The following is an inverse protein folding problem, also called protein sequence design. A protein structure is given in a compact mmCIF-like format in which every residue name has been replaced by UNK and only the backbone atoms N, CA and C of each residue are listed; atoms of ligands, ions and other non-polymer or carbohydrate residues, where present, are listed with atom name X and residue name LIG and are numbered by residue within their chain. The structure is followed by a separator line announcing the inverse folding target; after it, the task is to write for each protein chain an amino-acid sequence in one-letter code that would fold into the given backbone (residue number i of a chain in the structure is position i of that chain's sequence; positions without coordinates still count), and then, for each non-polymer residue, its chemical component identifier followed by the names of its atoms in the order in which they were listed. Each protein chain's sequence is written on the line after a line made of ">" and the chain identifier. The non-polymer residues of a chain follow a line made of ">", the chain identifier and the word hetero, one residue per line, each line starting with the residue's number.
data_IF_638146940826
#
_entry.id   IF_638146940826
#
_cell.length_a   1.000
_cell.length_b   1.000
_cell.length_c   1.000
_cell.angle_alpha   90.00
_cell.angle_beta   90.00
_cell.angle_gamma   90.00
#
_symmetry.space_group_name_H-M   'P 1'
#
loop_
_entity.id
_entity.type
_entity.pdbx_description
1 polymer ?
#
# COMPACT_ATOMS: atom_id res chain seq x y z
N UNK A 1 -26.05 1.19 -17.44
CA UNK A 1 -25.03 1.86 -16.54
C UNK A 1 -23.43 1.32 -17.14
N UNK A 2 -23.53 0.15 -17.47
CA UNK A 2 -22.76 -1.08 -17.97
C UNK A 2 -21.56 -0.12 -18.76
N UNK A 3 -22.46 -0.05 -20.18
CA UNK A 3 -22.07 0.27 -21.39
C UNK A 3 -21.13 1.84 -21.11
N UNK A 4 -21.64 2.43 -20.38
CA UNK A 4 -20.49 3.72 -19.94
C UNK A 4 -19.48 3.42 -19.06
N UNK A 5 -19.38 2.68 -18.50
CA UNK A 5 -17.98 1.88 -17.70
C UNK A 5 -16.86 1.49 -18.81
N UNK A 6 -17.77 0.89 -19.73
CA UNK A 6 -16.87 0.10 -20.78
C UNK A 6 -16.52 1.22 -21.93
N UNK A 7 -17.35 1.73 -22.75
CA UNK A 7 -17.02 2.34 -23.87
C UNK A 7 -16.81 3.63 -23.05
N UNK A 8 -16.65 4.61 -22.18
CA UNK A 8 -16.61 5.63 -21.85
C UNK A 8 -15.37 5.91 -20.90
N UNK A 9 -15.42 5.19 -19.57
CA UNK A 9 -14.74 5.35 -18.51
C UNK A 9 -13.68 3.89 -18.92
N UNK A 10 -13.86 3.27 -19.23
CA UNK A 10 -12.46 2.35 -19.65
C UNK A 10 -10.98 2.52 -20.30
N UNK A 11 -11.42 3.11 -21.57
CA UNK A 11 -10.60 3.53 -22.45
C UNK A 11 -9.30 5.31 -21.63
N UNK A 12 -10.30 5.61 -20.97
CA UNK A 12 -9.69 6.46 -20.12
C UNK A 12 -8.62 6.42 -18.92
N UNK A 13 -9.57 4.89 -18.63
CA UNK A 13 -8.59 4.35 -17.48
C UNK A 13 -7.17 3.80 -18.50
N UNK A 14 -7.26 3.07 -19.70
CA UNK A 14 -6.47 2.83 -19.80
C UNK A 14 -4.87 3.49 -20.39
N UNK A 15 -5.62 4.73 -20.76
CA UNK A 15 -4.54 5.96 -21.63
C UNK A 15 -3.78 6.28 -20.05
N UNK A 16 -4.63 6.51 -18.43
CA UNK A 16 -4.02 6.57 -17.21
C UNK A 16 -2.96 5.60 -17.17
N UNK A 17 -3.70 4.66 -17.20
CA UNK A 17 -2.78 3.25 -16.68
C UNK A 17 -1.03 3.19 -18.23
N UNK A 18 -1.30 4.34 -18.75
CA UNK A 18 0.08 4.19 -19.30
C UNK A 18 1.15 5.21 -18.76
N UNK A 19 0.38 5.83 -17.75
CA UNK A 19 1.19 7.34 -17.12
C UNK A 19 1.70 6.63 -15.70
N UNK A 20 2.65 6.85 -15.16
CA UNK A 20 3.79 6.60 -13.81
C UNK A 20 3.11 7.44 -13.11
N UNK A 21 2.66 8.32 -12.76
CA UNK A 21 2.14 8.79 -11.76
C UNK A 21 0.81 8.50 -11.09
N UNK A 22 -0.36 8.15 -11.89
CA UNK A 22 -1.42 7.37 -11.92
C UNK A 22 -0.99 5.67 -11.08
N UNK A 23 -0.17 5.10 -11.56
CA UNK A 23 0.12 4.11 -11.44
C UNK A 23 0.76 3.82 -9.38
N UNK A 24 1.84 5.27 -9.72
CA UNK A 24 2.11 5.41 -8.00
C UNK A 24 1.56 5.68 -7.74
N UNK A 25 0.43 6.58 -7.54
CA UNK A 25 -0.89 7.07 -6.76
C UNK A 25 -1.82 5.86 -5.92
N UNK A 26 -1.72 4.78 -7.39
CA UNK A 26 -2.92 3.59 -7.24
C UNK A 26 -2.04 2.71 -7.07
N UNK A 27 -0.36 2.57 -6.68
CA UNK A 27 0.34 1.44 -5.74
C UNK A 27 0.65 2.14 -4.15
N UNK A 28 0.13 2.99 -3.85
CA UNK A 28 0.78 3.99 -3.12
C UNK A 28 0.16 3.06 -1.39
N UNK A 29 -0.72 2.52 -1.51
CA UNK A 29 -1.02 1.54 -0.48
C UNK A 29 -0.12 0.23 -0.16
N UNK A 30 0.11 -0.04 -1.36
CA UNK A 30 1.08 -1.49 -1.48
C UNK A 30 2.39 -1.39 -1.23
N UNK A 31 3.22 0.06 -1.77
CA UNK A 31 4.23 0.97 -2.00
C UNK A 31 4.37 1.30 -0.04
N UNK A 32 3.25 1.76 0.69
CA UNK A 32 3.97 2.45 2.20
C UNK A 32 3.12 1.38 2.93
N UNK A 33 2.41 0.46 2.90
CA UNK A 33 2.08 0.18 4.17
C UNK A 33 2.02 -1.75 4.21
N UNK A 34 2.51 -2.13 3.07
CA UNK A 34 3.31 -3.43 2.90
C UNK A 34 4.26 -4.03 4.25
N UNK A 35 4.08 -5.11 4.39
CA UNK A 35 5.06 -5.62 5.53
C UNK A 35 6.38 -4.85 5.25
N UNK A 36 6.57 -5.37 3.93
CA UNK A 36 8.49 -5.38 3.51
C UNK A 36 8.70 -3.72 3.28
N UNK A 37 7.80 -2.42 3.06
CA UNK A 37 7.87 -1.23 2.87
C UNK A 37 8.72 -0.72 4.25
N UNK A 38 9.73 0.26 3.77
CA UNK A 38 10.74 0.92 4.79
C UNK A 38 9.85 2.60 4.32
N UNK A 39 8.60 2.65 4.90
CA UNK A 39 8.10 3.94 4.98
C UNK A 39 7.59 4.49 6.36
N UNK A 40 6.94 5.72 6.47
CA UNK A 40 6.78 6.37 7.54
C UNK A 40 5.34 5.49 8.05
N UNK A 41 4.33 5.13 6.77
CA UNK A 41 3.26 5.26 6.80
C UNK A 41 3.35 3.22 7.79
N UNK A 42 4.36 2.75 7.37
CA UNK A 42 4.49 1.44 7.69
C UNK A 42 5.12 1.49 9.34
N UNK A 43 6.03 2.32 9.43
CA UNK A 43 6.15 2.31 10.81
C UNK A 43 5.21 2.60 11.88
N UNK A 44 4.29 3.62 11.30
CA UNK A 44 3.09 3.81 12.15
C UNK A 44 1.93 2.82 12.69
N UNK A 45 1.91 2.05 11.53
CA UNK A 45 0.85 0.71 11.72
C UNK A 45 1.99 -0.16 12.67
N UNK A 46 3.11 -0.56 12.33
CA UNK A 46 3.74 -1.31 13.32
C UNK A 46 3.79 -0.19 15.21
N UNK A 47 3.99 1.08 15.00
CA UNK A 47 3.29 1.39 16.28
C UNK A 47 2.07 1.54 16.83
N UNK A 48 1.14 1.30 16.31
CA UNK A 48 -0.06 1.39 16.21
C UNK A 48 -0.59 -0.84 17.07
N UNK A 49 -0.18 -0.98 15.96
CA UNK A 49 0.14 -2.74 16.89
C UNK A 49 0.69 -2.95 17.77
N UNK A 50 1.82 -2.65 17.87
CA UNK A 50 2.53 -2.36 19.50
C UNK A 50 2.21 -1.73 20.32
N UNK A 51 1.59 -0.64 20.76
CA UNK A 51 0.71 0.05 21.21
C UNK A 51 -0.89 -0.74 21.93
N UNK A 52 -1.27 -1.64 20.71
CA UNK A 52 -2.46 -2.46 21.06
C UNK A 52 -2.56 -3.62 22.14
N UNK A 53 -0.98 -4.36 21.23
CA UNK A 53 -0.11 -5.23 21.92
C UNK A 53 -0.07 -4.68 23.68
N UNK A 54 0.64 -4.35 23.63
CA UNK A 54 1.42 -2.92 25.37
C UNK A 54 -0.01 -3.61 26.02
N UNK A 55 -1.04 -2.83 25.43
CA UNK A 55 -2.26 -2.35 25.82
C UNK A 55 -2.85 -3.54 26.49
N UNK A 56 -2.90 -4.61 26.03
CA UNK A 56 -3.48 -6.07 26.07
C UNK A 56 -2.91 -6.61 26.84
N UNK A 57 -1.29 -7.13 27.08
CA UNK A 57 -0.47 -7.22 28.16
C UNK A 57 -0.85 -6.60 29.33
N UNK A 58 -1.12 -5.44 29.01
CA UNK A 58 -1.21 -4.93 30.51
C UNK A 58 -2.57 -5.23 31.06
N UNK A 59 -3.22 -5.33 30.73
CA UNK A 59 -4.50 -5.49 31.15
C UNK A 59 -4.92 -6.95 31.18
N UNK A 60 -4.00 -8.00 30.52
CA UNK A 60 -3.88 -9.21 31.00
C UNK A 60 -3.07 -9.53 32.12
N UNK A 61 -1.81 -8.62 32.74
CA UNK A 61 -1.47 -8.58 34.01
C UNK A 61 -2.59 -8.18 35.18
N UNK A 62 -3.15 -7.18 34.87
CA UNK A 62 -3.98 -6.26 35.58
C UNK A 62 -5.34 -7.69 36.27
N UNK A 63 -5.42 -8.29 34.60
CA UNK A 63 -6.53 -9.81 35.15
C UNK A 63 -6.15 -10.78 35.90
N UNK A 64 -4.97 -11.08 36.53
CA UNK A 64 -4.53 -11.63 37.35
C UNK A 64 -4.53 -11.22 39.17
N UNK A 65 -5.07 -10.15 39.02
CA UNK A 65 -5.10 -9.76 40.58
C UNK A 65 -6.11 -10.38 41.42
N UNK A 66 -6.03 -10.74 42.72
CA UNK A 66 -7.42 -11.26 43.70
C UNK A 66 -8.49 -10.89 42.80
N UNK A 67 -9.03 -9.54 43.33
CA UNK A 67 -10.34 -8.68 42.81
C UNK A 67 -10.88 -9.48 41.50
N UNK A 68 -10.05 -9.16 40.51
CA UNK A 68 -10.41 -9.13 39.08
C UNK A 68 -10.69 -10.84 38.43
N UNK A 69 -9.90 -11.83 39.37
CA UNK A 69 -9.20 -13.30 40.02
C UNK A 69 -11.19 -13.59 39.84
N UNK A 70 -11.42 -13.01 41.08
CA UNK A 70 -12.79 -13.73 41.97
C UNK A 70 -14.17 -13.61 40.70
N UNK A 71 -14.34 -12.25 40.30
CA UNK A 71 -14.77 -11.89 39.67
C UNK A 71 -15.02 -12.45 38.04
N UNK A 72 -13.47 -12.80 37.26
CA UNK A 72 -13.78 -13.31 36.24
C UNK A 72 -14.27 -15.23 36.43
N UNK A 73 -13.61 -15.39 37.74
CA UNK A 73 -14.43 -16.73 38.36
C UNK A 73 -15.64 -16.90 38.58
N UNK A 74 -16.30 -15.87 39.08
CA UNK A 74 -17.68 -15.89 39.20
C UNK A 74 -18.55 -15.97 37.95
N UNK A 75 -17.73 -15.58 36.58
CA UNK A 75 -18.72 -15.10 35.80
C UNK A 75 -18.52 -16.56 34.96
N UNK A 76 -17.05 -17.59 34.87
CA UNK A 76 -17.07 -18.93 34.50
C UNK A 76 -18.16 -19.36 35.13
N UNK A 77 -18.89 -19.26 35.94
CA UNK A 77 -19.41 -19.82 37.29
C UNK A 77 -20.72 -19.79 36.84
N UNK A 78 -21.40 -19.31 36.03
CA UNK A 78 -22.66 -18.62 35.80
C UNK A 78 -23.01 -17.91 36.90
N UNK A 79 -22.80 -17.09 37.60
CA UNK A 79 -22.88 -16.43 39.05
C UNK A 79 -23.69 -14.95 37.96
N UNK A 80 -24.57 -14.74 37.57
CA UNK A 80 -25.06 -13.70 36.82
C UNK A 80 -25.36 -12.86 38.17
N UNK A 81 -24.87 -11.65 38.12
CA UNK A 81 -24.67 -10.23 38.81
C UNK A 81 -24.51 -9.33 38.19
N UNK A 82 -24.91 -9.29 36.68
CA UNK A 82 -24.46 -7.99 36.14
C UNK A 82 -25.39 -7.32 36.21
N UNK A 83 -25.74 -5.92 36.15
CA UNK A 83 -26.80 -4.71 36.55
C UNK A 83 -26.83 -4.30 34.88
N UNK A 84 -28.02 -4.52 34.48
CA UNK A 84 -28.73 -4.41 33.32
C UNK A 84 -27.93 -3.16 32.58
N UNK A 85 -27.34 -3.91 31.09
CA UNK A 85 -27.03 -2.73 30.52
C UNK A 85 -28.30 -2.62 29.37
N UNK A 86 -28.86 -1.19 29.69
CA UNK A 86 -29.46 -0.47 28.71
C UNK A 86 -29.52 -0.35 27.41
N UNK A 87 -30.07 -1.00 26.25
CA UNK A 87 -30.13 -1.70 24.87
C UNK A 87 -30.95 -0.25 24.59
N UNK A 88 -29.78 0.22 23.34
CA UNK A 88 -30.70 0.91 22.86
C UNK A 88 -31.37 0.47 21.72
N UNK A 89 -32.86 0.70 21.53
CA UNK A 89 -33.58 0.48 20.16
C UNK A 89 -33.22 0.63 19.61
N UNK A 90 -32.49 -0.83 18.43
CA UNK A 90 -32.41 -1.14 17.70
C UNK A 90 -31.33 -2.25 16.90
N UNK A 91 -31.61 -3.56 16.64
CA UNK A 91 -30.70 -4.53 16.38
C UNK A 91 -29.98 -5.30 17.51
N UNK A 92 -30.46 -7.06 17.55
CA UNK A 92 -30.04 -7.04 18.35
C UNK A 92 -28.17 -7.29 18.09
N UNK A 93 -27.90 -7.40 19.50
CA UNK A 93 -26.54 -7.25 19.22
C UNK A 93 -26.07 -9.00 19.06
N UNK A 94 -25.05 -9.11 18.14
CA UNK A 94 -24.59 -10.50 17.78
C UNK A 94 -23.78 -10.92 18.90
N UNK A 95 -24.34 -11.86 19.81
CA UNK A 95 -23.77 -12.91 20.72
C UNK A 95 -22.27 -13.14 20.64
N UNK A 96 -21.47 -12.61 20.59
CA UNK A 96 -19.71 -13.13 20.57
C UNK A 96 -19.50 -14.29 21.35
N UNK A 97 -19.11 -15.65 20.40
CA UNK A 97 -19.77 -16.36 20.75
C UNK A 97 -19.37 -16.84 22.09
N UNK A 98 -20.04 -17.69 22.96
CA UNK A 98 -19.74 -17.81 24.58
C UNK A 98 -18.39 -18.71 23.85
N UNK A 99 -17.36 -17.95 25.43
CA UNK A 99 -16.37 -18.55 24.95
C UNK A 99 -16.18 -19.85 25.52
N UNK A 100 -15.80 -21.03 24.70
CA UNK A 100 -15.50 -22.32 25.52
C UNK A 100 -13.85 -22.41 26.64
N UNK A 101 -14.24 -21.82 27.53
CA UNK A 101 -13.48 -22.86 28.29
C UNK A 101 -11.84 -22.38 28.17
N UNK A 102 -11.46 -21.71 29.61
CA UNK A 102 -10.10 -21.88 30.03
C UNK A 102 -9.79 -20.38 30.33
N UNK A 103 -10.42 -19.50 31.67
CA UNK A 103 -9.42 -18.46 32.58
C UNK A 103 -9.11 -17.42 31.63
N UNK A 104 -9.15 -17.38 30.22
CA UNK A 104 -7.81 -16.11 29.19
C UNK A 104 -8.97 -14.95 28.45
N UNK A 105 -8.65 -13.72 29.71
CA UNK A 105 -9.39 -12.61 29.31
C UNK A 105 -9.16 -12.61 27.37
N UNK A 106 -10.70 -11.26 27.25
CA UNK A 106 -9.59 -11.01 25.67
C UNK A 106 -8.70 -10.59 25.44
N UNK A 107 -7.81 -10.13 26.49
CA UNK A 107 -7.01 -8.78 26.70
C UNK A 107 -5.61 -10.06 26.52
N UNK A 108 -5.63 -11.33 27.20
CA UNK A 108 -4.46 -12.98 26.58
C UNK A 108 -4.65 -13.04 25.22
N UNK A 109 -5.99 -13.20 24.85
CA UNK A 109 -5.31 -13.58 23.32
C UNK A 109 -5.09 -12.89 22.59
N UNK A 110 -5.54 -11.20 22.96
CA UNK A 110 -5.03 -10.16 22.03
C UNK A 110 -3.61 -10.02 22.42
N UNK A 111 -2.83 -9.78 23.33
CA UNK A 111 -1.80 -9.87 23.36
C UNK A 111 -0.44 -11.34 23.17
N UNK A 112 -1.35 -12.13 22.65
CA UNK A 112 -0.99 -13.40 21.67
C UNK A 112 -0.88 -13.08 20.29
N UNK A 113 -0.82 -12.24 20.01
CA UNK A 113 -1.05 -11.61 18.52
C UNK A 113 -1.81 -12.54 17.10
N UNK A 114 -3.19 -12.93 17.73
CA UNK A 114 -3.68 -14.08 16.58
C UNK A 114 -4.04 -13.64 15.04
N UNK A 115 -3.71 -12.29 14.62
CA UNK A 115 -3.69 -12.18 13.29
C UNK A 115 -1.91 -11.90 12.72
N UNK A 116 -1.77 -12.46 11.48
CA UNK A 116 -0.44 -12.15 10.90
C UNK A 116 0.42 -10.58 10.46
N UNK A 117 -0.91 -9.93 10.58
CA UNK A 117 -0.69 -8.23 9.91
C UNK A 117 -2.00 -7.65 9.93
N UNK A 118 -2.01 -6.27 10.59
CA UNK A 118 -2.95 -5.42 10.49
C UNK A 118 -3.60 -5.11 9.11
N UNK A 119 -2.40 -4.77 7.88
CA UNK A 119 -2.37 -4.85 6.75
C UNK A 119 -2.89 -6.02 6.16
N UNK A 120 -3.33 -6.14 5.30
CA UNK A 120 -3.47 -7.08 4.10
C UNK A 120 -3.74 -6.86 2.70
N UNK A 121 -2.47 -6.46 2.23
CA UNK A 121 -2.52 -5.80 0.27
C UNK A 121 -2.93 -6.98 -0.77
N UNK A 122 -3.55 -8.05 -0.04
CA UNK A 122 -4.62 -8.49 -1.19
C UNK A 122 -5.96 -7.85 -1.16
N UNK A 123 -6.19 -7.25 -0.10
CA UNK A 123 -7.80 -6.77 -0.07
C UNK A 123 -7.66 -5.35 -1.02
N UNK A 124 -6.63 -5.01 -1.98
CA UNK A 124 -6.66 -4.43 -3.05
C UNK A 124 -7.71 -4.21 -3.93
N UNK A 125 -8.13 -5.51 -4.40
CA UNK A 125 -9.28 -5.34 -5.22
C UNK A 125 -11.04 -5.95 -4.17
N UNK A 126 -10.65 -6.40 -3.18
CA UNK A 126 -11.91 -6.58 -2.77
C UNK A 126 -11.49 -6.87 -1.24
N UNK A 127 -12.18 -6.32 0.27
CA UNK A 127 -12.01 -7.14 1.51
C UNK A 127 -11.85 -8.77 1.32
N UNK A 128 -10.51 -9.46 1.43
CA UNK A 128 -11.45 -10.77 1.87
C UNK A 128 -10.73 -10.98 3.03
N UNK A 129 -9.59 -10.31 3.84
CA UNK A 129 -8.91 -11.30 4.68
C UNK A 129 -9.69 -10.94 6.16
N UNK A 130 -10.58 -10.32 6.18
CA UNK A 130 -11.40 -9.52 7.38
C UNK A 130 -10.09 -9.40 8.83
N UNK A 131 -10.30 -10.04 9.77
CA UNK A 131 -9.11 -9.85 11.06
C UNK A 131 -7.91 -10.33 10.52
N UNK A 132 -7.77 -10.98 9.53
CA UNK A 132 -5.75 -11.68 9.37
C UNK A 132 -5.70 -12.91 9.52
N UNK A 133 -6.56 -13.15 10.54
CA UNK A 133 -5.89 -14.47 11.26
C UNK A 133 -5.05 -15.22 11.18
N UNK A 134 -3.93 -15.67 12.12
CA UNK A 134 -3.23 -16.69 11.93
C UNK A 134 -3.63 -18.10 12.04
N UNK A 135 -4.88 -18.25 12.60
CA UNK A 135 -6.00 -19.32 12.64
C UNK A 135 -7.35 -18.97 12.64
N UNK A 136 -7.82 -19.56 11.81
CA UNK A 136 -9.26 -18.82 11.56
C UNK A 136 -10.32 -19.89 12.12
N UNK A 137 -9.45 -21.06 12.00
CA UNK A 137 -10.97 -22.00 12.19
C UNK A 137 -10.58 -22.27 14.14
N UNK A 138 -9.40 -21.90 14.37
CA UNK A 138 -9.23 -22.30 15.48
C UNK A 138 -10.34 -21.11 16.42
N UNK A 139 -10.36 -19.46 15.96
CA UNK A 139 -11.50 -18.79 16.26
C UNK A 139 -12.94 -18.94 16.10
N UNK A 140 -12.93 -19.21 14.88
CA UNK A 140 -14.52 -19.22 14.61
C UNK A 140 -14.86 -20.42 14.31
N UNK A 141 -14.37 -21.52 14.59
CA UNK A 141 -14.59 -22.87 14.43
C UNK A 141 -14.13 -23.68 12.97
N UNK A 142 -14.70 -24.93 12.93
CA UNK A 142 -14.20 -25.71 11.92
C UNK A 142 -15.39 -25.03 10.60
N UNK A 143 -14.80 -24.69 9.29
CA UNK A 143 -15.66 -24.43 8.05
C UNK A 143 -16.17 -23.26 8.15
N UNK A 144 -15.19 -22.44 8.82
CA UNK A 144 -14.88 -20.90 8.80
C UNK A 144 -14.40 -20.08 7.36
N UNK A 145 -14.53 -20.82 6.72
CA UNK A 145 -13.99 -19.86 5.16
C UNK A 145 -14.72 -19.32 4.78
N UNK A 146 -15.81 -19.72 4.80
CA UNK A 146 -17.49 -19.06 3.97
C UNK A 146 -18.08 -17.66 5.51
N UNK A 147 -17.64 -17.70 6.32
CA UNK A 147 -18.20 -16.64 7.36
C UNK A 147 -17.39 -15.66 7.18
N UNK A 148 -18.29 -14.57 7.34
CA UNK A 148 -17.48 -13.10 7.34
C UNK A 148 -17.87 -12.89 8.62
N UNK A 149 -16.57 -12.33 9.16
CA UNK A 149 -16.76 -11.24 10.39
C UNK A 149 -17.94 -9.84 10.29
N UNK A 150 -18.97 -9.52 10.82
CA UNK A 150 -19.96 -8.82 10.98
C UNK A 150 -18.86 -7.23 10.57
N UNK A 151 -18.15 -6.98 11.00
CA UNK A 151 -17.40 -5.52 10.95
C UNK A 151 -16.62 -5.62 10.00
N UNK A 152 -16.50 -6.66 8.70
CA UNK A 152 -16.15 -6.36 7.77
C UNK A 152 -17.24 -6.29 6.34
N UNK A 153 -18.38 -6.64 6.95
CA UNK A 153 -19.30 -6.62 5.99
C UNK A 153 -20.13 -4.77 6.06
N UNK A 154 -20.25 -5.14 4.17
CA UNK A 154 -20.45 -3.86 3.64
C UNK A 154 -21.96 -3.55 4.29
N UNK A 155 -22.78 -4.14 5.05
CA UNK A 155 -24.14 -3.62 5.52
C UNK A 155 -23.34 -2.61 6.68
N UNK A 156 -22.85 -2.94 7.32
CA UNK A 156 -22.42 -2.62 8.79
C UNK A 156 -21.57 -1.60 8.43
N UNK A 157 -20.48 -1.71 7.84
CA UNK A 157 -19.27 -0.67 7.37
C UNK A 157 -19.66 -0.09 5.50
N UNK A 158 -20.31 0.70 5.57
CA UNK A 158 -20.91 1.01 4.02
C UNK A 158 -19.67 1.64 3.30
N UNK A 159 -18.60 2.10 3.55
CA UNK A 159 -17.34 2.35 3.02
C UNK A 159 -17.12 1.32 2.43
N UNK A 160 -17.26 -0.07 2.80
CA UNK A 160 -16.80 -1.12 1.84
C UNK A 160 -17.18 -1.37 1.13
N UNK A 161 -18.86 -0.79 0.65
CA UNK A 161 -19.93 -0.80 -0.84
C UNK A 161 -19.27 -0.17 -2.02
N UNK A 162 -18.60 0.62 -2.01
CA UNK A 162 -18.22 1.36 -2.73
C UNK A 162 -16.24 1.01 -2.99
N UNK A 163 -16.31 1.28 -4.28
CA UNK A 163 -14.81 0.73 -5.05
C UNK A 163 -13.90 1.75 -4.26
N UNK A 164 -12.52 1.59 -4.17
CA UNK A 164 -11.29 2.31 -3.93
C UNK A 164 -10.64 1.62 -2.79
N UNK A 165 -9.67 2.67 -1.46
CA UNK A 165 -8.78 1.73 -1.05
C UNK A 165 -9.29 1.03 -0.13
N UNK A 166 -9.31 -0.29 0.02
CA UNK A 166 -9.88 -1.16 0.59
C UNK A 166 -8.86 -1.42 1.83
N UNK A 167 -7.47 -1.59 1.40
CA UNK A 167 -6.27 -2.15 2.17
C UNK A 167 -6.16 -1.00 3.50
N UNK A 168 -6.25 0.12 2.92
CA UNK A 168 -6.76 1.68 4.55
C UNK A 168 -8.05 1.13 4.80
N UNK A 169 -8.97 0.95 4.61
CA UNK A 169 -10.28 1.06 4.93
C UNK A 169 -10.34 -0.29 5.76
N UNK A 170 -9.58 -1.41 5.74
CA UNK A 170 -9.89 -2.51 6.33
C UNK A 170 -9.06 -2.80 7.39
N UNK A 171 -8.08 -2.00 6.87
CA UNK A 171 -6.81 -1.52 7.94
C UNK A 171 -7.19 -1.13 9.38
N UNK A 172 -8.05 0.09 9.07
CA UNK A 172 -8.75 0.82 9.89
C UNK A 172 -9.83 0.10 10.53
N UNK A 173 -10.47 -0.38 10.27
CA UNK A 173 -11.43 -1.55 10.75
C UNK A 173 -10.94 -2.56 11.44
N UNK A 174 -9.63 -3.09 11.38
CA UNK A 174 -9.14 -3.98 12.17
C UNK A 174 -8.42 -3.30 13.15
N UNK A 175 -7.62 -2.27 13.45
CA UNK A 175 -7.29 -1.53 14.43
C UNK A 175 -8.43 -1.48 15.06
N UNK A 176 -9.96 -0.67 14.97
CA UNK A 176 -10.92 -0.72 15.64
C UNK A 176 -11.43 -1.58 16.34
N UNK A 177 -11.66 -2.82 15.59
CA UNK A 177 -12.11 -4.06 15.78
C UNK A 177 -11.05 -4.17 17.43
N UNK A 178 -9.99 -4.34 17.33
CA UNK A 178 -9.05 -4.72 18.25
C UNK A 178 -9.13 -3.81 19.37
N UNK A 179 -9.21 -2.35 18.93
CA UNK A 179 -8.86 -1.58 20.16
C UNK A 179 -10.47 -1.58 21.24
N UNK A 180 -11.76 -1.83 20.52
CA UNK A 180 -12.87 -1.81 20.92
C UNK A 180 -13.20 -2.58 21.90
N UNK A 181 -12.16 -3.78 21.39
CA UNK A 181 -12.12 -5.12 22.11
C UNK A 181 -11.52 -5.21 23.74
N UNK A 182 -10.10 -3.96 23.68
CA UNK A 182 -9.86 -3.44 25.25
C UNK A 182 -10.45 -2.72 25.88
N UNK A 183 -11.28 -1.34 24.93
CA UNK A 183 -11.48 -0.54 25.97
C UNK A 183 -12.86 -1.60 26.36
N UNK A 184 -14.00 -2.60 25.81
CA UNK A 184 -14.84 -3.20 26.74
C UNK A 184 -14.00 -4.15 27.53
N UNK A 185 -13.14 -4.51 27.80
CA UNK A 185 -12.13 -5.26 28.88
C UNK A 185 -11.93 -4.17 30.16
N UNK A 186 -11.42 -3.11 29.61
CA UNK A 186 -10.99 -1.62 30.44
C UNK A 186 -12.19 -1.61 31.29
N UNK A 187 -12.99 -1.56 30.52
CA UNK A 187 -14.81 -1.14 31.00
C UNK A 187 -15.29 -1.79 32.40
N UNK A 188 -15.24 -3.44 32.18
CA UNK A 188 -15.67 -4.47 32.79
C UNK A 188 -14.82 -3.67 34.27
N UNK A 189 -13.35 -3.99 33.89
CA UNK A 189 -12.26 -4.12 34.81
C UNK A 189 -12.73 -2.84 35.87
N UNK A 190 -12.60 -1.47 35.49
CA UNK A 190 -13.29 -0.14 35.86
C UNK A 190 -14.32 -0.33 37.24
N UNK A 191 -15.44 -1.22 36.10
CA UNK A 191 -16.51 -1.24 36.70
C UNK A 191 -16.31 -2.05 38.17
N UNK A 192 -15.54 -3.43 38.40
CA UNK A 192 -15.29 -4.24 39.32
C UNK A 192 -14.31 -3.46 40.29
N UNK A 193 -13.30 -2.53 39.86
CA UNK A 193 -12.47 -2.32 40.88
C UNK A 193 -13.21 -0.70 41.83
N UNK A 194 -13.90 -0.36 41.01
CA UNK A 194 -14.73 0.73 42.02
C UNK A 194 -15.49 -0.17 42.79
N UNK A 195 -16.04 -0.30 42.42
CA UNK A 195 -17.20 -2.04 43.55
C UNK A 195 -15.94 -2.21 44.98
N UNK A 196 -15.21 -2.66 44.61
CA UNK A 196 -13.55 -3.16 45.56
C UNK A 196 -12.90 -1.49 46.02
N UNK A 197 -13.37 -0.72 45.52
CA UNK A 197 -12.50 0.53 46.28
C UNK A 197 -11.41 0.96 46.14
N UNK A 198 -10.64 -0.23 44.76
CA UNK A 198 -9.20 0.17 44.43
C UNK A 198 -9.01 0.75 43.46
N UNK A 199 -8.97 2.46 43.92
CA UNK A 199 -8.46 3.57 43.49
C UNK A 199 -6.52 3.30 42.78
N UNK A 200 -5.54 2.24 43.05
CA UNK A 200 -4.54 2.18 42.35
C UNK A 200 -5.10 1.69 41.08
N UNK A 201 -5.24 0.17 41.06
CA UNK A 201 -5.61 -0.73 39.96
C UNK A 201 -6.58 0.03 38.85
N UNK A 202 -7.78 1.53 39.46
CA UNK A 202 -7.83 1.36 38.36
C UNK A 202 -7.62 2.77 37.75
N UNK A 203 -6.60 3.59 38.39
CA UNK A 203 -5.88 4.38 37.66
C UNK A 203 -4.95 3.37 36.79
N UNK A 204 -4.57 2.58 36.66
CA UNK A 204 -3.85 1.58 35.95
C UNK A 204 -4.40 1.07 34.37
N UNK A 205 -5.64 0.70 34.83
CA UNK A 205 -6.38 -0.01 34.28
C UNK A 205 -7.07 1.10 32.83
N UNK A 206 -6.65 2.49 33.60
CA UNK A 206 -7.59 4.24 32.59
C UNK A 206 -5.73 4.31 31.53
N UNK A 207 -4.78 3.85 32.77
CA UNK A 207 -3.38 4.11 31.51
C UNK A 207 -2.88 3.34 30.82
N UNK A 208 -3.65 1.57 30.93
CA UNK A 208 -3.60 0.17 30.16
C UNK A 208 -3.78 1.00 28.54
N UNK A 209 -4.72 1.46 28.07
CA UNK A 209 -4.85 2.05 26.84
C UNK A 209 -4.85 3.29 26.49
N UNK A 210 -4.25 4.18 26.91
CA UNK A 210 -4.04 5.59 26.39
C UNK A 210 -3.07 5.39 25.43
N UNK A 211 -2.42 4.69 25.11
CA UNK A 211 -0.99 4.47 24.12
C UNK A 211 -1.14 4.05 23.07
N UNK A 212 -2.43 3.80 22.66
CA UNK A 212 -3.22 3.57 21.26
C UNK A 212 -3.57 5.02 20.45
N UNK A 213 -3.91 5.95 20.78
CA UNK A 213 -4.74 6.92 20.68
C UNK A 213 -3.36 7.66 19.62
N UNK A 214 -2.18 8.27 19.90
CA UNK A 214 -1.39 9.04 19.27
C UNK A 214 -0.86 8.62 18.56
N UNK A 215 -0.55 7.26 18.10
CA UNK A 215 0.23 5.95 16.67
C UNK A 215 -1.40 6.63 15.83
N UNK A 216 -2.22 6.42 16.87
CA UNK A 216 -3.43 5.96 15.42
C UNK A 216 -3.50 7.48 15.12
N UNK A 217 -3.98 8.73 15.63
CA UNK A 217 -4.23 9.87 14.70
C UNK A 217 -2.84 10.31 14.12
N UNK A 218 -1.87 9.74 13.86
CA UNK A 218 -0.82 10.07 13.15
C UNK A 218 -0.85 8.81 12.12
N UNK A 219 -1.01 8.09 12.25
CA UNK A 219 -1.39 6.99 11.03
C UNK A 219 -2.86 7.06 10.33
N UNK A 220 -3.69 8.13 10.80
CA UNK A 220 -5.23 8.25 10.08
C UNK A 220 -4.76 9.77 9.45
N UNK A 221 -3.61 10.68 9.74
CA UNK A 221 -3.40 11.75 9.53
C UNK A 221 -3.00 11.20 7.83
N UNK A 222 -1.70 10.31 7.61
CA UNK A 222 -1.59 9.96 6.30
C UNK A 222 -2.16 9.30 5.25
N UNK A 223 -2.94 8.55 5.94
CA UNK A 223 -3.81 7.34 5.16
C UNK A 223 -4.90 7.92 4.89
N UNK A 224 -5.94 8.89 6.39
CA UNK A 224 -7.19 9.56 5.57
C UNK A 224 -7.17 11.02 5.13
N UNK A 225 -6.66 11.55 5.81
CA UNK A 225 -6.21 12.67 6.10
C UNK A 225 -5.42 13.93 5.16
N UNK A 226 -4.50 12.91 4.80
CA UNK A 226 -3.05 13.74 3.53
C UNK A 226 -3.99 14.58 2.05
N UNK A 227 -3.51 15.77 1.63
CA UNK A 227 -4.34 16.13 0.98
C UNK A 227 -4.36 15.17 -0.68
N UNK A 228 -3.51 14.65 -0.77
CA UNK A 228 -3.28 13.90 -1.76
C UNK A 228 -4.56 11.88 -1.69
N UNK A 229 -4.48 12.14 -0.53
CA UNK A 229 -5.73 11.12 -0.04
C UNK A 229 -7.27 10.73 -1.24
N UNK A 230 -7.81 12.03 -1.28
CA UNK A 230 -8.71 11.56 -2.45
C UNK A 230 -8.21 11.40 -3.61
N UNK A 231 -6.94 11.82 -4.51
CA UNK A 231 -6.69 11.51 -5.77
C UNK A 231 -5.88 9.89 -5.53
N UNK A 232 -5.41 9.56 -4.65
CA UNK A 232 -5.03 7.99 -4.44
C UNK A 232 -6.33 7.56 -4.43
N UNK A 233 -7.33 7.51 -3.53
CA UNK A 233 -8.40 6.94 -3.68
C UNK A 233 -9.65 6.94 -4.67
N UNK A 234 -8.96 7.89 -5.86
CA UNK A 234 -9.71 7.91 -7.06
C UNK A 234 -9.06 6.90 -7.99
N UNK A 235 -7.71 7.25 -7.90
CA UNK A 235 -6.51 5.96 -8.89
C UNK A 235 -7.14 4.74 -8.86
N UNK A 236 -7.22 4.30 -7.46
CA UNK A 236 -7.66 3.07 -6.94
C UNK A 236 -8.70 2.28 -7.03
N UNK A 237 -9.84 3.35 -7.20
CA UNK A 237 -10.95 3.16 -7.77
C UNK A 237 -11.26 2.76 -9.38
N UNK A 238 -10.79 3.21 -9.93
CA UNK A 238 -10.28 3.79 -11.67
C UNK A 238 -9.89 2.15 -12.03
N UNK A 239 -8.71 1.74 -11.11
CA UNK A 239 -8.12 0.45 -11.66
C UNK A 239 -8.69 -0.54 -11.12
N UNK A 240 -9.69 -0.92 -10.22
CA UNK A 240 -10.03 -1.42 -9.71
C UNK A 240 -11.69 -1.56 -10.26
N UNK A 241 -12.37 -0.65 -10.98
CA UNK A 241 -12.89 -0.42 -11.32
C UNK A 241 -12.82 -1.21 -13.59
N UNK A 242 -11.71 -0.53 -14.02
CA UNK A 242 -11.15 -1.02 -15.14
C UNK A 242 -10.39 -2.42 -14.75
N UNK A 243 -10.34 -3.53 -13.88
CA UNK A 243 -9.72 -4.74 -13.58
C UNK A 243 -11.29 -5.34 -13.92
N UNK A 244 -12.40 -5.01 -13.34
CA UNK A 244 -13.83 -5.27 -13.32
C UNK A 244 -14.63 -5.32 -14.80
N UNK A 245 -14.17 -4.74 -15.31
CA UNK A 245 -14.64 -4.68 -16.84
C UNK A 245 -13.74 -5.33 -18.02
N UNK A 246 -12.23 -5.30 -17.57
CA UNK A 246 -10.99 -6.07 -18.60
C UNK A 246 -10.34 -6.99 -17.79
N UNK A 247 -10.48 -7.94 -17.93
CA UNK A 247 -10.63 -9.64 -17.58
C UNK A 247 -9.17 -9.43 -17.94
N UNK A 248 -8.50 -9.15 -18.82
CA UNK A 248 -7.39 -9.62 -19.51
C UNK A 248 -6.34 -8.42 -19.37
N UNK A 249 -6.55 -7.88 -19.00
CA UNK A 249 -5.54 -6.23 -18.85
C UNK A 249 -4.50 -6.82 -18.20
N UNK A 250 -3.49 -6.40 -17.94
CA UNK A 250 -1.92 -6.53 -17.51
C UNK A 250 -2.14 -5.77 -16.09
N UNK A 251 -1.71 -6.61 -15.45
CA UNK A 251 -1.67 -5.82 -13.61
C UNK A 251 -0.42 -5.89 -13.04
N UNK A 252 0.97 -6.71 -14.01
CA UNK A 252 1.90 -7.11 -13.27
C UNK A 252 2.86 -5.89 -12.53
N UNK A 253 2.32 -4.66 -12.86
CA UNK A 253 2.73 -3.38 -12.18
C UNK A 253 2.19 -3.59 -11.17
N UNK A 254 1.25 -3.96 -10.33
CA UNK A 254 0.61 -3.77 -9.08
C UNK A 254 1.70 -5.39 -8.08
N UNK A 255 2.79 -5.74 -8.83
CA UNK A 255 3.20 -7.17 -8.14
C UNK A 255 2.17 -8.23 -8.15
N UNK A 256 2.44 -9.27 -7.22
CA UNK A 256 1.72 -10.41 -6.58
C UNK A 256 0.16 -10.41 -6.62
N UNK A 257 -0.57 -8.75 -5.84
CA UNK A 257 -1.35 -8.43 -5.64
C UNK A 257 -2.67 -8.23 -7.50
N UNK A 258 -1.89 -8.14 -8.26
CA UNK A 258 -1.99 -7.89 -9.63
C UNK A 258 -3.04 -9.60 -10.01
N UNK A 259 -2.42 -10.67 -9.42
CA UNK A 259 -3.03 -11.91 -9.45
C UNK A 259 -4.49 -11.82 -9.32
N UNK A 260 -4.83 -10.77 -8.44
CA UNK A 260 -5.83 -11.29 -7.59
C UNK A 260 -7.07 -10.01 -8.70
N UNK A 261 -6.47 -9.48 -9.59
CA UNK A 261 -7.39 -8.57 -9.89
C UNK A 261 -8.71 -8.88 -10.70
N UNK A 262 -8.67 -10.34 -10.48
CA UNK A 262 -10.05 -11.82 -10.68
C UNK A 262 -11.34 -11.10 -9.90
N UNK A 263 -11.21 -10.63 -8.47
CA UNK A 263 -12.17 -10.17 -7.09
C UNK A 263 -12.36 -8.99 -7.77
N UNK A 264 -12.37 -8.23 -8.76
CA UNK A 264 -12.88 -6.82 -8.52
C UNK A 264 -14.01 -7.42 -9.19
N UNK A 265 -14.92 -8.42 -10.19
CA UNK A 265 -15.75 -8.52 -10.53
C UNK A 265 -17.12 -8.52 -9.89
N UNK A 266 -16.85 -8.73 -8.41
CA UNK A 266 -17.62 -8.29 -7.47
C UNK A 266 -18.43 -6.91 -7.58
N UNK A 267 -17.99 -5.73 -8.12
CA UNK A 267 -18.09 -4.40 -8.54
C UNK A 267 -18.91 -4.15 -9.81
N UNK A 268 -18.48 -5.25 -10.68
CA UNK A 268 -19.08 -5.39 -11.48
C UNK A 268 -20.89 -5.59 -11.88
N UNK A 269 -21.05 -6.61 -11.13
CA UNK A 269 -22.34 -7.58 -10.40
C UNK A 269 -23.43 -6.23 -9.84
N UNK A 270 -23.00 -5.53 -8.99
CA UNK A 270 -24.55 -4.81 -8.74
C UNK A 270 -24.90 -3.64 -10.03
N UNK A 271 -23.71 -2.82 -10.64
CA UNK A 271 -23.76 -2.22 -12.26
C UNK A 271 -24.70 -2.82 -13.43
N UNK A 272 -24.39 -3.71 -13.61
CA UNK A 272 -24.68 -4.45 -14.64
C UNK A 272 -26.08 -4.71 -14.09
N UNK A 273 -26.60 -5.07 -13.09
CA UNK A 273 -28.25 -5.58 -12.31
C UNK A 273 -28.87 -4.19 -12.41
N UNK A 274 -28.20 -2.89 -12.93
CA UNK A 274 -28.76 -1.48 -12.75
C UNK A 274 -29.43 -1.23 -11.17
N UNK A 275 -28.27 -2.17 -10.26
CA UNK A 275 -29.27 -2.06 -8.91
C UNK A 275 -28.06 -0.88 -7.77
N UNK A 276 -27.80 -0.70 -8.43
CA UNK A 276 -26.68 0.47 -7.39
C UNK A 276 -26.11 1.72 -8.25
N UNK A 277 -26.95 2.91 -8.30
CA UNK A 277 -26.51 4.00 -8.88
C UNK A 277 -25.39 4.37 -8.39
N UNK A 278 -25.23 4.11 -6.90
CA UNK A 278 -24.33 4.60 -6.28
C UNK A 278 -22.48 4.25 -6.73
N UNK A 279 -22.17 3.85 -7.21
CA UNK A 279 -21.47 2.93 -7.79
C UNK A 279 -20.84 3.99 -9.33
N UNK A 280 -21.55 4.07 -9.93
CA UNK A 280 -21.66 4.77 -11.08
C UNK A 280 -21.34 6.22 -10.88
N UNK A 281 -22.04 6.92 -9.54
CA UNK A 281 -21.74 8.54 -9.39
C UNK A 281 -20.42 8.72 -8.82
N UNK A 282 -20.05 7.58 -8.23
CA UNK A 282 -18.48 7.31 -7.38
C UNK A 282 -17.19 7.04 -8.36
N UNK A 283 -17.73 6.43 -9.50
CA UNK A 283 -16.65 5.92 -10.82
C UNK A 283 -16.68 7.90 -11.17
N UNK A 284 -18.13 8.39 -11.37
CA UNK A 284 -17.52 9.73 -12.22
C UNK A 284 -17.35 10.76 -11.41
N UNK A 285 -17.13 10.82 -9.57
CA UNK A 285 -16.54 11.64 -8.90
C UNK A 285 -14.80 11.09 -9.59
N UNK A 286 -14.39 9.87 -9.38
CA UNK A 286 -12.90 9.58 -9.04
C UNK A 286 -12.64 10.25 -10.44
N UNK A 287 -12.94 9.93 -11.85
CA UNK A 287 -13.08 10.43 -13.13
C UNK A 287 -12.67 12.09 -12.85
N UNK A 288 -13.57 12.49 -12.01
CA UNK A 288 -13.37 14.68 -12.07
C UNK A 288 -12.08 14.63 -11.28
N UNK A 289 -12.03 13.99 -9.92
CA UNK A 289 -10.73 13.88 -9.70
C UNK A 289 -9.40 13.59 -10.32
N UNK A 290 -9.32 12.76 -10.95
CA UNK A 290 -8.14 12.81 -12.01
C UNK A 290 -8.10 13.36 -12.62
N UNK A 291 -8.91 14.39 -13.11
CA UNK A 291 -8.80 15.16 -14.90
C UNK A 291 -7.88 15.89 -14.66
N UNK A 292 -7.67 16.61 -13.73
CA UNK A 292 -6.19 17.37 -13.48
C UNK A 292 -4.83 16.65 -14.27
N UNK A 293 -4.85 15.09 -13.32
CA UNK A 293 -3.38 14.16 -13.77
C UNK A 293 -3.50 13.47 -15.31
N UNK A 294 -4.71 13.41 -15.86
CA UNK A 294 -4.91 13.37 -17.18
C UNK A 294 -4.74 14.30 -17.87
N UNK A 295 -4.62 15.54 -17.67
CA UNK A 295 -4.78 16.61 -18.43
C UNK A 295 -2.89 17.34 -18.60
N UNK A 296 -2.18 17.08 -17.26
CA UNK A 296 -0.91 17.91 -17.14
C UNK A 296 0.32 16.92 -17.93
N UNK A 297 1.51 17.31 -18.21
CA UNK A 297 2.25 16.04 -18.72
C UNK A 297 2.73 15.24 -17.02
N UNK A 298 2.83 14.34 -17.48
CA UNK A 298 3.78 13.09 -16.43
C UNK A 298 4.57 13.76 -15.71
N UNK A 299 5.24 13.73 -14.35
CA UNK A 299 5.92 13.91 -13.29
C UNK A 299 7.15 13.18 -14.19
N UNK A 300 8.70 14.08 -14.21
CA UNK A 300 9.71 13.59 -14.74
C UNK A 300 10.29 12.61 -13.94
N UNK A 301 10.24 12.40 -12.68
CA UNK A 301 10.95 11.76 -11.71
C UNK A 301 10.01 10.54 -11.59
N UNK A 302 8.75 10.07 -11.80
CA UNK A 302 7.93 9.39 -11.92
C UNK A 302 8.21 8.78 -13.42
N UNK A 303 8.48 9.21 -13.91
CA UNK A 303 8.78 8.61 -15.57
C UNK A 303 10.25 7.89 -15.37
N UNK A 304 11.11 8.64 -14.54
CA UNK A 304 12.67 8.18 -14.32
C UNK A 304 12.46 6.96 -13.36
N UNK A 305 11.76 6.72 -12.33
CA UNK A 305 11.38 5.58 -11.72
C UNK A 305 10.82 4.50 -12.03
N UNK A 306 9.70 4.90 -12.52
CA UNK A 306 8.88 3.23 -13.66
C UNK A 306 10.11 3.08 -14.54
N UNK A 307 10.82 3.83 -15.28
CA UNK A 307 11.74 3.23 -16.49
C UNK A 307 12.91 2.35 -15.29
N UNK A 308 13.52 3.05 -14.36
CA UNK A 308 14.23 2.51 -13.44
C UNK A 308 14.11 1.00 -13.22
N UNK A 309 12.39 0.51 -13.11
CA UNK A 309 11.86 -0.67 -12.57
C UNK A 309 11.77 -1.63 -13.69
N UNK A 310 11.79 -0.86 -15.37
CA UNK A 310 11.28 -1.69 -16.31
C UNK A 310 12.33 -2.39 -17.64
N UNK A 311 13.52 -1.07 -17.16
CA UNK A 311 14.96 -1.63 -18.21
C UNK A 311 16.16 -1.08 -17.49
N UNK A 312 17.34 -2.28 -18.04
CA UNK A 312 18.19 -2.18 -16.93
C UNK A 312 19.21 -0.61 -16.98
N UNK A 313 19.34 -0.20 -18.17
CA UNK A 313 19.74 0.85 -18.65
C UNK A 313 19.51 2.31 -18.47
N UNK A 314 18.95 3.76 -17.53
CA UNK A 314 18.49 4.64 -17.99
C UNK A 314 19.58 5.64 -17.39
N UNK A 315 19.45 6.76 -18.52
CA UNK A 315 20.49 7.84 -18.89
C UNK A 315 19.55 8.94 -18.73
N UNK A 316 19.47 10.01 -17.58
CA UNK A 316 18.72 10.95 -17.59
C UNK A 316 20.31 12.27 -17.69
N UNK A 317 19.92 12.76 -19.26
CA UNK A 317 21.05 14.15 -19.47
C UNK A 317 19.86 15.56 -19.64
N UNK A 318 20.54 16.58 -18.81
CA UNK A 318 19.88 17.49 -18.31
C UNK A 318 21.04 18.82 -17.90
N UNK A 319 20.72 20.12 -17.68
CA UNK A 319 21.59 21.05 -17.16
C UNK A 319 21.49 21.15 -16.09
N UNK A 320 22.87 20.43 -15.48
CA UNK A 320 23.33 20.24 -13.71
C UNK A 320 22.39 19.20 -13.29
N UNK A 321 22.13 18.00 -13.99
CA UNK A 321 21.57 16.82 -13.22
C UNK A 321 22.40 15.77 -14.89
N UNK A 322 22.82 15.15 -14.64
CA UNK A 322 23.68 13.86 -14.92
C UNK A 322 23.50 12.26 -14.34
N UNK A 323 22.47 11.84 -14.46
CA UNK A 323 22.28 10.47 -13.93
C UNK A 323 22.14 9.12 -14.24
N UNK A 324 22.84 8.64 -13.96
CA UNK A 324 22.97 7.34 -14.76
C UNK A 324 22.39 6.05 -13.76
N UNK A 325 21.57 5.41 -14.44
CA UNK A 325 20.59 4.19 -13.36
C UNK A 325 21.02 2.89 -14.01
N UNK A 326 21.67 1.59 -13.26
CA UNK A 326 22.15 0.81 -13.69
C UNK A 326 21.09 -0.72 -12.98
N UNK A 327 20.48 -1.43 -13.44
CA UNK A 327 19.26 -2.48 -12.88
C UNK A 327 18.92 -1.83 -11.52
N UNK A 328 18.14 -0.04 -11.90
CA UNK A 328 17.30 0.50 -10.98
C UNK A 328 18.48 1.38 -9.94
N UNK A 329 19.64 0.70 -9.60
CA UNK A 329 20.56 1.49 -8.65
C UNK A 329 21.03 2.85 -9.30
N UNK A 330 21.29 4.09 -8.59
CA UNK A 330 22.16 5.18 -8.78
C UNK A 330 23.62 4.84 -9.43
N UNK A 331 24.45 5.23 -10.19
CA UNK A 331 25.62 4.60 -10.42
C UNK A 331 26.29 5.76 -10.13
N UNK A 332 26.92 5.78 -8.66
CA UNK A 332 27.59 7.01 -7.71
C UNK A 332 28.92 7.22 -7.61
N UNK A 333 28.96 8.42 -9.13
CA UNK A 333 30.07 8.88 -9.78
C UNK A 333 29.57 10.39 -10.27
N UNK A 334 30.73 10.91 -10.01
CA UNK A 334 31.13 12.80 -9.82
C UNK A 334 30.86 12.71 -11.93
N UNK A 335 29.44 13.20 -12.14
CA UNK A 335 29.38 13.21 -13.89
C UNK A 335 29.86 14.59 -14.58
N UNK A 336 29.68 15.42 -13.23
CA UNK A 336 29.73 16.67 -13.94
C UNK A 336 31.64 16.79 -14.13
N UNK A 337 32.27 16.13 -12.95
CA UNK A 337 34.01 16.32 -13.15
C UNK A 337 34.42 15.26 -14.58
N UNK A 338 33.46 13.98 -14.70
CA UNK A 338 33.84 12.89 -15.93
C UNK A 338 33.18 13.50 -17.20
N UNK A 339 33.00 14.87 -17.68
CA UNK A 339 32.49 15.10 -18.87
C UNK A 339 32.51 14.26 -20.23
N UNK A 340 33.87 13.79 -20.35
CA UNK A 340 33.99 13.40 -21.45
C UNK A 340 33.42 11.64 -21.58
N UNK A 341 33.44 11.06 -20.25
CA UNK A 341 32.97 9.72 -20.08
C UNK A 341 31.95 10.18 -20.46
N UNK A 342 30.85 11.00 -19.44
CA UNK A 342 29.52 11.39 -19.95
C UNK A 342 28.91 11.37 -21.37
N UNK A 343 29.41 12.16 -21.93
CA UNK A 343 28.96 12.54 -23.18
C UNK A 343 29.23 11.59 -24.25
N UNK A 344 30.35 10.40 -24.02
CA UNK A 344 29.89 9.32 -24.74
C UNK A 344 29.38 8.42 -24.19
N UNK A 345 29.09 8.37 -23.04
CA UNK A 345 27.79 6.94 -22.48
C UNK A 345 26.35 7.84 -23.18
N UNK A 346 25.81 8.96 -23.50
CA UNK A 346 24.65 9.67 -23.59
C UNK A 346 25.17 9.38 -25.12
N UNK A 347 25.70 9.37 -25.76
CA UNK A 347 26.09 9.32 -27.39
C UNK A 347 26.17 7.59 -27.89
N UNK A 348 26.71 7.07 -26.36
CA UNK A 348 26.60 5.51 -26.70
C UNK A 348 25.09 4.99 -26.72
N UNK A 349 23.73 5.40 -25.51
CA UNK A 349 22.52 5.07 -25.40
C UNK A 349 21.92 5.98 -26.36
N UNK A 350 22.02 7.21 -26.90
CA UNK A 350 21.31 7.58 -27.59
C UNK A 350 21.28 7.01 -29.25
N UNK A 351 22.41 6.43 -29.44
CA UNK A 351 22.69 5.27 -30.66
C UNK A 351 22.69 3.48 -30.57
N UNK A 352 22.54 2.90 -29.39
CA UNK A 352 22.13 2.08 -29.03
C UNK A 352 20.51 2.20 -29.15
N UNK A 353 19.53 3.21 -29.06
CA UNK A 353 18.25 3.43 -29.68
C UNK A 353 18.05 2.92 -30.71
N UNK A 354 18.87 3.19 -31.79
CA UNK A 354 19.09 3.78 -32.93
C UNK A 354 19.69 2.58 -33.41
N UNK A 355 20.23 1.38 -33.44
CA UNK A 355 20.90 0.21 -33.51
C UNK A 355 22.22 0.85 -34.02
N UNK A 356 22.58 1.97 -33.79
CA UNK A 356 23.77 2.22 -34.25
C UNK A 356 25.20 2.69 -33.19
N UNK A 357 26.53 2.78 -33.98
CA UNK A 357 27.74 3.02 -32.88
C UNK A 357 28.13 4.50 -33.02
N UNK A 358 28.88 4.67 -32.18
CA UNK A 358 29.91 6.18 -31.84
C UNK A 358 31.13 5.89 -32.02
N UNK A 359 31.73 6.59 -33.35
CA UNK A 359 32.92 6.83 -34.14
C UNK A 359 33.25 8.29 -34.40
N UNK A 360 34.45 8.21 -34.93
CA UNK A 360 35.19 10.05 -35.67
C UNK A 360 33.96 10.45 -36.29
N UNK A 361 32.98 10.33 -36.95
CA UNK A 361 32.19 11.28 -37.68
C UNK A 361 31.09 11.54 -36.61
N UNK A 362 31.18 11.04 -35.68
CA UNK A 362 30.22 11.42 -34.58
C UNK A 362 30.56 13.13 -33.72
N UNK A 363 31.12 13.37 -34.34
CA UNK A 363 31.21 14.99 -33.95
C UNK A 363 31.46 15.41 -32.45
N UNK A 364 31.52 14.35 -31.19
CA UNK A 364 31.45 14.52 -29.79
C UNK A 364 32.85 15.47 -29.28
N UNK A 365 33.70 15.94 -30.33
CA UNK A 365 34.76 16.69 -29.47
C UNK A 365 35.38 16.52 -28.30
N UNK A 366 35.13 15.25 -28.38
CA UNK A 366 36.19 14.25 -27.43
C UNK A 366 37.07 13.04 -28.20
N UNK A 367 38.27 12.81 -26.88
CA UNK A 367 38.94 11.35 -27.42
C UNK A 367 37.75 9.98 -27.12
N UNK A 368 37.27 9.29 -27.74
CA UNK A 368 36.58 8.04 -27.66
C UNK A 368 37.44 7.51 -26.88
N UNK A 369 39.18 6.74 -27.35
CA UNK A 369 39.50 6.12 -26.38
C UNK A 369 39.81 6.62 -24.72
N UNK A 370 39.84 7.66 -24.39
CA UNK A 370 40.23 8.33 -23.47
C UNK A 370 38.75 8.19 -22.46
N UNK A 371 38.22 8.85 -23.21
CA UNK A 371 36.25 8.48 -22.53
C UNK A 371 36.25 7.40 -22.03
N UNK A 372 36.25 6.08 -22.98
CA UNK A 372 35.92 4.50 -22.96
C UNK A 372 36.85 3.70 -22.03
N UNK A 373 38.24 4.92 -21.22
CA UNK A 373 38.87 4.84 -20.08
C UNK A 373 38.87 5.22 -18.98
N UNK A 374 37.89 6.10 -19.12
CA UNK A 374 37.36 7.34 -18.09
C UNK A 374 36.01 6.07 -17.54
N UNK A 375 34.99 5.70 -18.66
CA UNK A 375 33.94 5.07 -18.37
C UNK A 375 34.56 3.72 -17.12
N UNK A 376 35.64 2.98 -17.72
CA UNK A 376 35.94 2.06 -17.34
C UNK A 376 35.97 2.28 -15.62
N UNK A 377 36.50 3.32 -15.51
CA UNK A 377 36.68 3.49 -13.90
C UNK A 377 35.63 3.72 -13.13
N UNK A 378 34.58 4.55 -13.65
CA UNK A 378 33.35 4.69 -13.29
C UNK A 378 32.32 3.79 -13.27
N UNK A 379 32.19 2.93 -14.49
CA UNK A 379 31.21 1.81 -14.49
C UNK A 379 30.85 0.94 -14.00
N UNK A 380 29.95 0.08 -13.43
CA UNK A 380 30.06 -1.17 -12.89
C UNK A 380 30.58 -2.01 -14.25
N UNK A 381 31.25 -3.10 -13.67
CA UNK A 381 31.96 -4.45 -14.57
C UNK A 381 31.17 -4.74 -16.00
N UNK A 382 30.05 -5.12 -14.99
CA UNK A 382 29.02 -5.74 -16.25
C UNK A 382 28.33 -4.44 -17.39
N UNK A 383 27.73 -3.30 -17.03
CA UNK A 383 27.75 -2.57 -17.94
C UNK A 383 29.07 -2.00 -18.95
N UNK A 384 29.99 -1.76 -18.40
CA UNK A 384 31.56 -1.32 -19.04
C UNK A 384 32.00 -2.76 -20.10
N UNK A 385 31.45 -3.87 -19.46
CA UNK A 385 31.37 -4.96 -20.19
C UNK A 385 30.54 -5.25 -21.54
N UNK A 386 29.50 -4.21 -21.63
CA UNK A 386 28.59 -4.31 -22.97
C UNK A 386 28.92 -2.82 -23.57
N UNK A 387 30.41 -2.14 -23.47
CA UNK A 387 30.60 -1.65 -24.57
C UNK A 387 31.59 -1.91 -25.28
N UNK A 388 31.05 -2.52 -26.61
CA UNK A 388 31.89 -3.02 -27.47
C UNK A 388 33.03 -2.01 -28.39
N UNK A 389 34.11 -2.39 -29.15
CA UNK A 389 34.85 -1.40 -29.91
C UNK A 389 35.67 -2.48 -31.16
N UNK A 390 34.96 -1.99 -32.55
CA UNK A 390 35.30 -3.08 -33.04
C UNK A 390 35.68 -1.96 -34.91
N UNK A 391 36.78 -1.82 -34.82
CA UNK A 391 37.46 -1.03 -36.65
C UNK A 391 37.16 0.56 -35.93
N UNK A 392 37.37 0.88 -34.39
CA UNK A 392 36.98 2.18 -34.08
C UNK A 392 35.96 2.51 -34.09
N UNK A 393 34.60 1.91 -33.99
CA UNK A 393 33.41 1.84 -33.89
C UNK A 393 32.89 1.74 -32.11
N UNK A 394 32.52 2.64 -31.65
CA UNK A 394 32.18 2.10 -30.05
C UNK A 394 30.74 1.70 -29.74
N UNK A 395 30.22 0.68 -29.29
CA UNK A 395 29.20 0.39 -29.52
C UNK A 395 28.71 -0.18 -28.21
N UNK A 396 26.88 0.26 -27.71
CA UNK A 396 26.72 -0.44 -26.31
C UNK A 396 25.82 -1.37 -27.18
N UNK A 397 25.98 -2.99 -26.49
CA UNK A 397 25.23 -3.88 -26.86
C UNK A 397 23.67 -4.34 -26.58
N UNK A 398 23.82 -3.68 -25.81
CA UNK A 398 22.09 -3.84 -25.23
C UNK A 398 21.21 -3.45 -26.08
N UNK A 399 19.96 -4.53 -26.18
CA UNK A 399 18.74 -4.14 -26.91
C UNK A 399 18.38 -2.64 -26.91
N UNK A 400 17.61 -2.33 -27.66
CA UNK A 400 16.94 -0.77 -27.51
C UNK A 400 15.90 -0.97 -26.47
N UNK A 401 15.28 -1.67 -26.13
CA UNK A 401 13.64 -2.42 -25.37
C UNK A 401 14.63 -2.23 -23.75
N UNK A 402 16.08 -2.16 -23.73
CA UNK A 402 16.58 -1.85 -22.69
C UNK A 402 17.78 -0.95 -22.41
N UNK A 403 17.19 -0.01 -22.93
CA UNK A 403 17.63 1.39 -22.80
C UNK A 403 16.49 2.25 -22.94
N UNK A 404 16.38 3.20 -21.87
CA UNK A 404 15.47 4.59 -21.42
C UNK A 404 16.66 5.63 -21.42
N UNK A 405 16.61 6.70 -22.05
CA UNK A 405 17.61 7.70 -22.35
C UNK A 405 16.32 8.81 -22.85
N UNK A 406 17.03 9.96 -21.80
CA UNK A 406 16.05 11.05 -21.98
C UNK A 406 17.21 12.42 -21.58
N UNK A 407 16.71 13.88 -22.01
CA UNK A 407 17.23 14.82 -21.72
C UNK A 407 15.84 15.77 -21.04
N UNK A 408 16.38 16.87 -20.22
CA UNK A 408 15.44 17.69 -20.13
C UNK A 408 15.61 19.09 -21.08
N UNK A 409 15.46 19.27 -22.13
CA UNK A 409 15.06 19.91 -23.09
C UNK A 409 14.43 21.56 -22.10
N UNK A 410 14.08 21.88 -21.00
CA UNK A 410 13.73 22.74 -20.30
C UNK A 410 13.56 22.20 -18.40
N UNK A 411 13.49 22.98 -17.99
CA UNK A 411 13.78 22.75 -16.42
C UNK A 411 13.12 21.47 -15.80
N UNK A 412 11.82 21.65 -16.67
CA UNK A 412 11.07 20.21 -16.34
C UNK A 412 10.33 19.35 -17.06
N UNK A 413 10.66 19.49 -18.95
CA UNK A 413 10.29 18.40 -19.36
C UNK A 413 11.52 17.47 -19.82
N UNK A 414 10.95 16.54 -20.24
CA UNK A 414 11.59 15.19 -20.66
C UNK A 414 11.20 14.77 -21.84
N UNK A 415 13.06 14.67 -23.03
CA UNK A 415 12.25 14.67 -24.17
C UNK A 415 13.44 13.61 -24.62
N UNK A 416 13.00 12.53 -25.49
CA UNK A 416 13.99 11.61 -25.57
C UNK A 416 14.95 11.86 -26.47
N UNK A 417 16.36 11.62 -25.47
CA UNK A 417 17.57 11.28 -26.63
C UNK A 417 17.64 10.39 -27.55
N UNK A 418 17.59 11.01 -28.87
CA UNK A 418 17.57 10.24 -29.76
C UNK A 418 16.73 9.91 -30.77
#
# INVERSE_FOLDING_TARGET
>A
MSFWIQDKVCPVVEQLLARPDFRRLARWPLDQLDKLANSEARRLVEGVENAILASAKRLADLSQTPVLQEFIGGLAAGEEHAPPVQTPANGRPVEIPQWKSGFETPAHFIAAKPWRDLVCVYDYFQPVADLHLVDREAWLGPNSDHVQIASFSPFVHPHLRLPGDFIVRTLMIRIAYWRDGLLRVQQRFEGVLRQAKDTARLKETREAVCGIREPLERLEAICLHDPQSPLRQACITLVQVYAAYRKQADFSWLGAVGEMAGNAVSIRYPVDQCADIAITDHVAAALAEVAGLYRSEPDPEDVIQENCRKVPLVIVDGRGRRELYWHGELVDAEWETSARAWTLMVALAANARRGQGVDAASELGISLKDAKSDLKRILPSELFGLIEVRKGVYRLTLPRDKVFAVEFDQVDRLTELG
#
